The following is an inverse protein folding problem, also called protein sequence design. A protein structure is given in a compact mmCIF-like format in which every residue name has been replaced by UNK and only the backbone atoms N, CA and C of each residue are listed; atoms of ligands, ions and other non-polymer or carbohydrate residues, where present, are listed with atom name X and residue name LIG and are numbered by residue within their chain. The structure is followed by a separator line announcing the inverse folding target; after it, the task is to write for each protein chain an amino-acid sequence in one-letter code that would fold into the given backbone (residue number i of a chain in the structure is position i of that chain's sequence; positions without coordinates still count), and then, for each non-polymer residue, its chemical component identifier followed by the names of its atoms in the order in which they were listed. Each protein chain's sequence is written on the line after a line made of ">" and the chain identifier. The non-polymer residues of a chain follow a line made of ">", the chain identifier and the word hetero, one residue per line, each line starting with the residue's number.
data_IF_931864849874
#
_entry.id   IF_931864849874
#
_cell.length_a   1.000
_cell.length_b   1.000
_cell.length_c   1.000
_cell.angle_alpha   90.00
_cell.angle_beta   90.00
_cell.angle_gamma   90.00
#
_symmetry.space_group_name_H-M   'P 1'
#
loop_
_entity.id
_entity.type
_entity.pdbx_description
1 polymer ?
#
# COMPACT_ATOMS: atom_id res chain seq x y z
N UNK A 1 -14.56 -8.32 -4.34
CA UNK A 1 -13.15 -8.30 -5.46
C UNK A 1 -12.53 -7.03 -4.24
N UNK A 2 -11.98 -7.45 -3.30
CA UNK A 2 -10.76 -6.33 -2.96
C UNK A 2 -9.57 -5.90 -3.27
N UNK A 3 -8.82 -4.58 -3.27
CA UNK A 3 -7.81 -4.27 -4.13
C UNK A 3 -6.78 -4.75 -2.59
N UNK A 4 -5.73 -5.22 -2.56
CA UNK A 4 -4.37 -5.51 -1.73
C UNK A 4 -3.23 -4.91 -1.97
N UNK A 5 -2.18 -4.84 -1.54
CA UNK A 5 -0.74 -3.84 -1.79
C UNK A 5 -0.21 -5.19 -1.02
N UNK A 6 1.51 -5.30 -2.27
CA UNK A 6 2.50 -6.25 -1.60
C UNK A 6 3.58 -5.05 -0.94
N UNK A 7 3.21 -3.83 -0.91
CA UNK A 7 4.39 -2.37 -0.99
C UNK A 7 4.73 -3.21 0.62
N UNK A 8 4.35 -3.55 1.72
CA UNK A 8 4.43 -3.97 2.80
C UNK A 8 5.98 -5.14 2.96
N UNK A 9 5.44 -5.73 2.07
CA UNK A 9 6.63 -7.11 1.18
C UNK A 9 7.79 -6.12 1.00
N UNK A 10 7.71 -5.25 -0.27
CA UNK A 10 8.94 -4.78 -0.61
C UNK A 10 9.79 -4.09 -0.31
N UNK A 11 9.48 -3.71 1.30
CA UNK A 11 10.60 -3.14 2.37
C UNK A 11 12.17 -3.75 2.69
N UNK A 12 12.52 -4.14 1.67
CA UNK A 12 13.95 -5.30 1.96
C UNK A 12 15.05 -3.82 1.52
N UNK A 13 14.82 -3.11 0.99
CA UNK A 13 15.61 -1.65 0.44
C UNK A 13 15.29 -0.19 0.13
N UNK A 14 13.80 0.11 0.11
CA UNK A 14 13.83 1.75 0.18
C UNK A 14 12.93 1.77 1.71
N UNK A 15 12.88 1.55 2.76
CA UNK A 15 11.73 2.14 3.08
C UNK A 15 12.05 1.44 4.59
N UNK A 16 13.37 2.15 5.61
CA UNK A 16 13.62 1.12 7.21
C UNK A 16 12.40 1.11 7.96
N UNK A 17 11.03 2.36 7.98
CA UNK A 17 9.60 1.89 8.65
C UNK A 17 8.66 2.71 8.03
N UNK A 18 7.64 1.94 8.84
CA UNK A 18 6.35 2.81 7.98
C UNK A 18 5.97 4.31 7.77
N UNK A 19 6.94 5.15 8.61
CA UNK A 19 7.00 6.35 8.73
C UNK A 19 7.54 7.26 7.68
N UNK A 20 8.95 6.11 7.58
CA UNK A 20 9.33 6.61 5.77
C UNK A 20 8.43 6.37 4.76
N UNK A 21 7.93 5.11 4.78
CA UNK A 21 6.95 5.08 3.57
C UNK A 21 6.07 5.86 3.53
N UNK A 22 5.46 6.51 4.75
CA UNK A 22 4.04 7.57 4.84
C UNK A 22 4.78 8.91 4.03
N UNK A 23 6.10 8.90 4.70
CA UNK A 23 6.75 10.49 3.61
C UNK A 23 7.21 9.87 2.16
N UNK A 24 8.00 8.79 2.13
CA UNK A 24 8.05 8.57 0.20
C UNK A 24 6.51 8.68 -0.39
N UNK A 25 5.82 8.49 0.07
CA UNK A 25 4.46 7.85 -0.12
C UNK A 25 3.32 9.35 -0.37
N UNK A 26 3.90 10.36 0.52
CA UNK A 26 3.19 11.69 0.57
C UNK A 26 1.92 11.60 1.02
N UNK A 27 2.13 10.48 1.93
CA UNK A 27 0.41 10.02 2.66
C UNK A 27 0.79 9.96 4.33
N UNK A 28 -0.53 10.50 4.95
CA UNK A 28 -0.22 10.30 6.22
C UNK A 28 0.19 8.83 7.04
N UNK A 29 0.86 8.64 8.01
CA UNK A 29 1.03 7.60 8.63
C UNK A 29 0.12 6.68 9.49
N UNK A 30 -0.78 7.52 9.92
CA UNK A 30 -2.09 6.88 9.96
C UNK A 30 -2.79 5.95 8.73
N UNK A 31 -2.72 6.33 7.66
CA UNK A 31 -3.57 6.07 6.17
C UNK A 31 -2.42 4.85 6.23
N UNK A 32 -1.32 4.63 6.64
CA UNK A 32 -0.43 3.84 6.19
C UNK A 32 -0.62 2.24 7.35
N UNK A 33 -0.97 2.51 8.62
CA UNK A 33 -1.52 1.70 9.52
C UNK A 33 -2.79 0.94 9.06
N UNK A 34 -3.77 2.39 9.00
CA UNK A 34 -5.35 1.26 8.56
C UNK A 34 -5.39 0.37 7.55
N UNK A 35 -4.57 1.01 6.73
CA UNK A 35 -4.49 0.09 5.21
C UNK A 35 -3.79 -1.26 5.32
N UNK A 36 -2.64 -0.89 6.26
CA UNK A 36 -2.07 -2.40 7.04
C UNK A 36 -2.64 -3.52 7.49
N UNK A 37 -3.44 -2.60 8.91
CA UNK A 37 -4.22 -3.58 9.32
C UNK A 37 -5.79 -4.21 8.54
N UNK A 38 -6.08 -3.54 7.53
CA UNK A 38 -7.13 -3.80 6.83
C UNK A 38 -8.83 -2.67 7.16
N UNK A 39 -8.29 -2.05 8.24
CA UNK A 39 -9.14 -0.74 8.74
C UNK A 39 -9.63 0.29 7.91
N UNK A 40 -9.17 0.41 6.71
CA UNK A 40 -9.40 1.15 5.24
C UNK A 40 -8.85 0.42 4.27
N UNK A 41 -9.73 0.64 3.23
CA UNK A 41 -9.65 -0.04 1.84
C UNK A 41 -8.75 1.00 1.11
N UNK A 42 -7.75 0.66 0.17
CA UNK A 42 -6.42 1.01 -0.66
C UNK A 42 -7.63 2.39 -1.58
N UNK A 43 -6.78 3.70 -1.61
CA UNK A 43 -7.71 5.07 -2.80
C UNK A 43 -6.46 5.10 -3.65
N UNK A 44 -7.40 5.98 -4.22
CA UNK A 44 -6.28 6.49 -5.45
C UNK A 44 -5.05 7.34 -4.87
N UNK A 45 -5.32 8.10 -3.50
CA UNK A 45 -3.96 8.44 -2.85
C UNK A 45 -3.48 7.57 -2.31
N UNK A 46 -3.80 6.55 -1.88
CA UNK A 46 -2.53 5.54 -1.81
C UNK A 46 -1.79 5.26 -2.53
N UNK A 47 -2.86 4.71 -3.96
CA UNK A 47 -2.26 4.32 -5.40
C UNK A 47 -1.43 5.37 -6.05
N UNK A 48 -1.41 6.78 -5.80
CA UNK A 48 -0.53 7.56 -6.85
C UNK A 48 0.94 7.48 -5.88
N UNK A 49 0.55 7.94 -4.53
CA UNK A 49 1.88 7.99 -3.36
C UNK A 49 2.65 6.55 -3.46
N UNK A 50 1.97 5.44 -3.56
CA UNK A 50 2.67 4.00 -4.18
C UNK A 50 3.73 3.76 -5.51
N UNK A 51 3.25 4.56 -6.52
CA UNK A 51 3.81 4.47 -8.00
C UNK A 51 4.78 5.34 -7.76
N UNK A 52 5.16 6.81 -7.04
CA UNK A 52 5.75 7.89 -7.23
C UNK A 52 6.86 7.16 -6.26
N UNK A 53 6.39 6.46 -5.12
CA UNK A 53 7.34 5.58 -3.96
C UNK A 53 8.48 4.63 -4.30
N UNK A 54 7.36 4.32 -5.26
CA UNK A 54 8.01 2.93 -6.18
C UNK A 54 8.18 2.83 -7.66
N UNK A 55 8.55 3.68 -8.58
CA UNK A 55 8.98 3.49 -10.07
C UNK A 55 9.31 2.71 -10.74
N UNK A 56 10.13 1.88 -10.22
CA UNK A 56 10.78 0.99 -10.97
C UNK A 56 9.85 -0.33 -10.53
N UNK A 57 8.63 -0.25 -10.44
CA UNK A 57 7.64 -1.22 -10.52
C UNK A 57 6.65 -1.25 -11.36
N UNK A 58 5.82 -2.04 -11.12
CA UNK A 58 4.23 -1.74 -12.01
C UNK A 58 2.99 -1.79 -11.33
N UNK A 59 2.02 -1.39 -11.37
CA UNK A 59 0.92 -1.25 -11.04
C UNK A 59 0.09 -2.42 -10.27
N UNK A 60 0.59 -3.75 -11.55
CA UNK A 60 0.40 -5.33 -10.93
C UNK A 60 1.16 -6.12 -9.66
N UNK A 61 2.63 -5.17 -10.07
CA UNK A 61 3.60 -5.33 -8.98
C UNK A 61 3.24 -4.81 -7.68
N UNK A 62 2.43 -4.13 -7.69
CA UNK A 62 2.26 -2.92 -6.52
C UNK A 62 0.54 -3.66 -5.60
N UNK A 63 0.16 -4.06 -6.27
CA UNK A 63 -1.43 -3.85 -6.10
C UNK A 63 -2.12 -5.24 -6.92
N UNK A 64 -2.42 -6.21 -6.04
CA UNK A 64 -3.49 -6.94 -6.66
C UNK A 64 -4.79 -7.62 -5.94
N UNK A 65 -5.80 -8.14 -6.61
CA UNK A 65 -7.22 -8.24 -6.79
C UNK A 65 -7.14 -9.50 -5.70
N UNK A 66 -8.11 -9.88 -4.37
CA UNK A 66 -8.14 -10.88 -3.85
C UNK A 66 -9.69 -11.13 -3.18
N UNK A 67 -10.26 -12.04 -3.31
CA UNK A 67 -11.61 -11.96 -2.78
C UNK A 67 -12.05 -11.25 -1.60
N UNK A 68 -13.13 -10.98 -1.49
CA UNK A 68 -13.52 -9.74 0.00
C UNK A 68 -13.61 -11.63 1.07
N UNK A 69 -13.08 -11.68 1.89
CA UNK A 69 -13.47 -12.53 2.59
C UNK A 69 -14.41 -11.89 4.20
N UNK A 70 -15.45 -12.91 4.02
CA UNK A 70 -16.68 -11.88 4.67
C UNK A 70 -18.53 -12.33 4.18
N UNK A 71 -17.66 -12.99 2.93
CA UNK A 71 -19.06 -13.82 2.67
C UNK A 71 -19.42 -15.08 2.59
N UNK A 72 -19.97 -15.67 4.23
CA UNK A 72 -20.54 -17.13 4.73
C UNK A 72 -21.55 -16.47 5.33
#
# INVERSE_FOLDING_TARGET
>A
MIVKTRIFELGNGNCKNLSELAQVMGISVSQIYRVREGKRSINQKFIVGAIRAFPQYKLDELFYLAPEFGAD
#
